data_IF_699709919666
#
_entry.id   IF_699709919666
#
_cell.length_a   1.000
_cell.length_b   1.000
_cell.length_c   1.000
_cell.angle_alpha   90.00
_cell.angle_beta   90.00
_cell.angle_gamma   90.00
#
_symmetry.space_group_name_H-M   'P 1'
#
loop_
_entity.id
_entity.type
_entity.pdbx_description
1 polymer ?
#
# COMPACT_ATOMS: atom_id res chain seq x y z
N UNK A 1 1.22 -8.46 21.57
CA UNK A 1 1.78 -7.15 21.64
C UNK A 1 1.34 -6.53 20.12
N UNK A 2 0.36 -5.29 20.70
CA UNK A 2 0.27 -4.52 19.71
C UNK A 2 1.51 -3.69 18.99
N UNK A 3 1.43 -4.42 17.48
CA UNK A 3 1.87 -3.83 16.75
C UNK A 3 2.40 -2.82 16.08
N UNK A 4 3.18 -1.41 16.64
CA UNK A 4 2.78 0.09 16.05
C UNK A 4 3.05 0.21 14.44
N UNK A 5 2.48 1.36 14.24
CA UNK A 5 1.89 1.69 12.68
C UNK A 5 2.61 1.64 11.90
N UNK A 6 4.18 1.73 11.98
CA UNK A 6 5.12 1.09 11.18
C UNK A 6 5.23 -0.11 10.66
N UNK A 7 5.49 -1.05 11.84
CA UNK A 7 5.31 -2.60 11.10
C UNK A 7 3.89 -2.87 10.73
N UNK A 8 2.88 -2.30 10.94
CA UNK A 8 1.61 -2.69 10.30
C UNK A 8 1.61 -2.32 9.04
N UNK A 9 2.56 -1.09 8.69
CA UNK A 9 2.69 -0.48 7.17
C UNK A 9 3.20 -1.74 6.56
N UNK A 10 4.63 -1.89 7.11
CA UNK A 10 6.02 -2.69 6.32
C UNK A 10 4.76 -4.41 6.22
N UNK A 11 4.25 -4.78 6.91
CA UNK A 11 3.73 -6.24 6.79
C UNK A 11 2.61 -6.63 5.36
N UNK A 12 1.73 -4.88 6.12
CA UNK A 12 0.64 -4.26 4.42
C UNK A 12 1.38 -4.46 2.90
N UNK A 13 2.68 -3.90 3.30
CA UNK A 13 3.52 -4.10 2.02
C UNK A 13 3.85 -5.03 1.22
N UNK A 14 4.24 -5.65 2.52
CA UNK A 14 4.92 -7.48 2.08
C UNK A 14 3.39 -8.64 1.97
N UNK A 15 2.63 -7.81 2.62
CA UNK A 15 1.37 -9.15 2.08
C UNK A 15 1.01 -8.91 0.71
N UNK A 16 0.91 -7.48 0.52
CA UNK A 16 0.68 -7.21 -1.02
C UNK A 16 1.56 -7.72 -1.69
N UNK A 17 2.72 -7.67 -2.03
CA UNK A 17 3.78 -8.09 -2.72
C UNK A 17 3.24 -9.57 -3.24
N UNK A 18 3.05 -10.35 -1.85
CA UNK A 18 2.73 -12.08 -1.54
C UNK A 18 1.72 -12.42 -2.30
N UNK A 19 0.39 -10.90 -2.15
CA UNK A 19 -0.52 -11.44 -2.82
C UNK A 19 -0.70 -11.45 -3.82
N UNK A 20 0.09 -10.27 -4.96
CA UNK A 20 0.43 -9.83 -6.14
C UNK A 20 0.78 -11.27 -6.84
N UNK A 21 1.60 -11.99 -6.73
CA UNK A 21 1.89 -13.19 -6.82
C UNK A 21 0.92 -14.35 -7.31
N UNK A 22 -0.29 -14.16 -6.50
CA UNK A 22 -1.45 -14.86 -6.58
C UNK A 22 -2.26 -14.26 -8.27
N UNK A 23 -2.52 -13.24 -8.43
CA UNK A 23 -3.33 -12.39 -9.01
C UNK A 23 -2.66 -13.16 -10.86
N UNK A 24 -3.87 -13.36 -11.70
CA UNK A 24 -3.62 -14.00 -13.00
C UNK A 24 -2.26 -13.08 -14.00
N UNK A 25 -2.38 -13.38 -15.03
CA UNK A 25 -1.33 -13.10 -15.84
C UNK A 25 -1.90 -12.49 -16.88
N UNK A 26 -1.61 -11.01 -17.19
CA UNK A 26 -2.59 -10.12 -18.56
C UNK A 26 -1.92 -9.00 -18.63
N UNK A 27 -2.23 -8.24 -19.16
CA UNK A 27 -1.62 -6.50 -19.15
C UNK A 27 -2.43 -5.81 -18.14
N UNK A 28 -3.91 -6.18 -18.04
CA UNK A 28 -4.16 -5.13 -17.35
C UNK A 28 -3.79 -5.15 -16.14
N UNK A 29 -4.02 -6.61 -15.48
CA UNK A 29 -2.94 -7.28 -13.99
C UNK A 29 -2.05 -6.65 -14.11
N UNK A 30 -1.36 -6.65 -14.70
CA UNK A 30 0.59 -5.94 -14.96
C UNK A 30 0.19 -4.66 -14.61
N UNK A 31 -0.85 -3.67 -15.03
CA UNK A 31 -0.99 -1.80 -14.83
C UNK A 31 -1.17 -2.31 -12.84
N UNK A 32 -2.55 -3.42 -12.24
CA UNK A 32 -3.02 -3.27 -11.11
C UNK A 32 -2.13 -3.89 -10.29
N UNK A 33 -0.80 -4.80 -10.80
CA UNK A 33 -0.06 -5.44 -10.13
C UNK A 33 0.99 -4.20 -9.69
N UNK A 34 1.01 -3.54 -10.30
CA UNK A 34 2.18 -2.19 -10.79
C UNK A 34 1.88 -0.96 -9.73
N UNK A 35 0.59 -0.66 -9.81
CA UNK A 35 -0.18 0.72 -9.17
C UNK A 35 -0.52 0.24 -7.61
N UNK A 36 -0.90 -0.89 -7.21
CA UNK A 36 -1.05 -1.74 -6.10
C UNK A 36 0.18 -1.65 -5.43
N UNK A 37 1.24 -2.20 -5.74
CA UNK A 37 2.59 -2.45 -5.70
C UNK A 37 3.33 -1.31 -4.75
N UNK A 38 2.75 -0.43 -5.82
CA UNK A 38 3.96 1.00 -5.80
C UNK A 38 3.37 2.09 -4.62
N UNK A 39 1.88 1.56 -4.37
CA UNK A 39 1.35 2.61 -3.44
C UNK A 39 1.15 2.15 -2.31
N UNK A 40 0.88 0.39 -1.94
CA UNK A 40 1.30 -0.20 -0.46
C UNK A 40 2.97 0.10 -0.36
N UNK A 41 3.88 0.05 -0.89
CA UNK A 41 5.08 -0.16 -0.61
C UNK A 41 5.36 1.53 -0.40
N UNK A 42 4.53 2.72 -0.60
CA UNK A 42 5.19 4.02 -0.59
C UNK A 42 4.68 4.45 0.64
N UNK A 43 3.30 3.75 1.30
CA UNK A 43 2.91 4.28 2.52
C UNK A 43 3.63 4.22 3.71
N UNK A 44 4.38 2.96 3.35
CA UNK A 44 5.51 2.41 4.37
C UNK A 44 6.78 3.48 4.52
N UNK A 45 7.22 3.71 3.54
CA UNK A 45 8.14 4.65 2.95
C UNK A 45 8.14 5.50 3.69
N UNK A 46 6.84 6.28 3.16
CA UNK A 46 6.49 8.05 3.81
C UNK A 46 6.22 8.17 5.04
N UNK A 47 5.55 6.86 5.88
CA UNK A 47 5.27 6.92 7.15
C UNK A 47 6.91 6.72 8.04
N UNK A 48 7.76 6.05 7.41
CA UNK A 48 9.58 5.89 7.96
C UNK A 48 10.13 7.50 7.61
N UNK A 49 10.10 7.73 6.67
CA UNK A 49 10.59 9.18 6.43
C UNK A 49 9.80 10.48 7.10
N UNK A 50 8.19 10.03 7.78
CA UNK A 50 7.93 10.92 8.84
C UNK A 50 8.50 10.76 10.14
N UNK A 51 9.15 9.42 10.72
CA UNK A 51 9.79 9.40 11.94
C UNK A 51 10.95 10.20 11.73
N UNK A 52 11.74 10.45 10.83
CA UNK A 52 12.52 10.71 10.57
C UNK A 52 13.02 12.74 10.11
N UNK A 53 11.44 13.25 10.31
CA UNK A 53 10.95 14.51 10.13
C UNK A 53 11.79 15.54 10.75
N UNK A 54 12.50 16.96 9.98
CA UNK A 54 12.94 17.50 10.45
C UNK A 54 11.78 19.19 10.97
N UNK A 55 10.83 18.85 10.48
CA UNK A 55 9.74 19.88 11.12
C UNK A 55 8.40 19.16 11.82
N UNK A 56 7.55 19.23 12.85
CA UNK A 56 5.66 18.83 12.32
C UNK A 56 5.56 19.46 11.29
N UNK A 57 5.13 20.49 10.88
CA UNK A 57 5.09 20.57 8.94
C UNK A 57 5.41 19.47 8.04
N UNK A 58 6.55 19.33 8.21
CA UNK A 58 6.80 18.20 7.24
C UNK A 58 7.03 17.02 7.67
N UNK A 59 6.67 16.43 9.19
CA UNK A 59 6.21 15.13 9.60
C UNK A 59 4.51 14.58 9.60
N UNK A 60 3.57 16.17 9.30
CA UNK A 60 2.38 16.10 8.97
C UNK A 60 2.18 15.80 7.49
N UNK A 61 3.10 16.60 6.90
CA UNK A 61 3.03 16.39 5.24
C UNK A 61 3.34 15.06 4.80
N UNK A 62 4.38 14.19 5.38
CA UNK A 62 4.95 12.67 5.29
C UNK A 62 3.89 11.83 5.71
N UNK A 63 3.12 11.86 6.47
CA UNK A 63 1.80 11.40 7.35
C UNK A 63 0.62 11.62 5.98
N UNK A 64 0.52 12.63 5.51
CA UNK A 64 -1.19 12.94 4.72
C UNK A 64 -0.47 11.90 3.22
N UNK A 65 0.80 12.14 2.89
CA UNK A 65 1.19 11.33 1.96
C UNK A 65 0.97 9.50 1.99
N UNK A 66 1.30 9.25 3.09
CA UNK A 66 1.01 8.02 3.38
C UNK A 66 -0.36 7.50 3.27
N UNK A 67 -0.88 8.44 3.92
CA UNK A 67 -2.79 7.93 4.19
C UNK A 67 -2.69 8.29 2.88
N UNK A 68 -2.72 8.84 1.40
CA UNK A 68 -2.77 9.28 0.35
C UNK A 68 -2.58 7.84 -0.24
N UNK A 69 -1.77 7.29 -0.30
CA UNK A 69 -0.61 5.96 -0.88
C UNK A 69 -2.09 4.95 -0.13
N UNK A 70 -2.20 4.93 1.08
CA UNK A 70 -2.93 3.94 1.37
C UNK A 70 -4.53 3.42 1.10
N UNK A 71 -5.39 5.02 0.68
CA UNK A 71 -6.30 4.93 -0.44
C UNK A 71 -6.50 4.67 -1.00
N UNK A 72 -5.15 5.38 -2.18
CA UNK A 72 -5.09 3.95 -3.23
C UNK A 72 -5.11 2.93 -3.13
N UNK A 73 -4.35 2.38 -2.73
CA UNK A 73 -4.12 0.86 -2.33
C UNK A 73 -5.60 0.25 -1.98
N UNK A 74 -6.18 0.77 -1.15
CA UNK A 74 -7.84 0.82 -0.76
C UNK A 74 -8.40 0.59 -2.27
N UNK A 75 -8.40 1.52 -3.07
CA UNK A 75 -9.25 1.41 -4.43
C UNK A 75 -8.77 0.60 -5.42
N UNK A 76 -7.53 0.40 -5.25
CA UNK A 76 -7.01 -0.72 -6.27
C UNK A 76 -7.44 -2.33 -6.03
N UNK A 77 -7.51 -2.47 -4.36
CA UNK A 77 -8.07 -3.55 -3.44
C UNK A 77 -9.43 -3.67 -4.26
N UNK A 78 -10.34 -2.79 -4.06
CA UNK A 78 -11.92 -2.78 -4.38
C UNK A 78 -11.38 -3.03 -6.02
N UNK A 79 -10.98 -2.77 -7.34
CA UNK A 79 -10.97 -2.89 -8.28
C UNK A 79 -10.55 -4.32 -8.59
N UNK A 80 -9.57 -4.77 -7.68
CA UNK A 80 -9.42 -6.57 -7.76
C UNK A 80 -10.37 -7.74 -6.91
N UNK A 81 -10.80 -6.77 -6.22
CA UNK A 81 -12.20 -7.39 -5.54
C UNK A 81 -13.48 -7.82 -6.59
N UNK A 82 -13.63 -6.66 -7.56
CA UNK A 82 -14.74 -6.67 -8.37
C UNK A 82 -14.64 -7.68 -9.72
N UNK A 83 -13.05 -7.82 -10.22
CA UNK A 83 -12.62 -8.02 -11.60
C UNK A 83 -12.31 -9.98 -11.38
N UNK A 84 -11.93 -10.03 -10.10
CA UNK A 84 -11.56 -11.09 -9.34
C UNK A 84 -12.16 -11.55 -7.83
N UNK A 85 -13.55 -12.04 -8.12
CA UNK A 85 -14.40 -12.30 -7.30
C UNK A 85 -13.44 -13.71 -6.69
N UNK A 86 -13.46 -13.91 -5.53
CA UNK A 86 -12.72 -15.07 -4.52
C UNK A 86 -13.56 -16.27 -4.74
N UNK A 87 -14.90 -15.90 -4.77
CA UNK A 87 -15.95 -16.79 -5.10
C UNK A 87 -16.13 -17.65 -6.96
N UNK A 88 -14.89 -18.45 -6.84
CA UNK A 88 -15.55 -19.29 -8.40
C UNK A 88 -14.31 -20.68 -7.72
#
# INVERSE_FOLDING_TARGET
MDQGLGQRLFDFAINVILFMRKLPHGKEYDVIKYQLTKSATSSGANYEEAQAASSKLDFKNKINISLREMRESSYWLKIIERIYPSDK
#
